data_IF_734389163677
#
_entry.id   IF_734389163677
#
_cell.length_a   1.000
_cell.length_b   1.000
_cell.length_c   1.000
_cell.angle_alpha   90.00
_cell.angle_beta   90.00
_cell.angle_gamma   90.00
#
_symmetry.space_group_name_H-M   'P 1'
#
loop_
_entity.id
_entity.type
_entity.pdbx_description
1 polymer ?
#
# COMPACT_ATOMS: atom_id res chain seq x y z
N UNK A 1 29.52 39.98 58.50
CA UNK A 1 28.60 40.49 58.50
C UNK A 1 27.67 41.79 57.50
N UNK A 2 26.76 41.10 56.82
CA UNK A 2 25.75 40.28 56.29
C UNK A 2 25.41 39.95 55.00
N UNK A 3 25.56 38.89 54.40
CA UNK A 3 25.53 38.66 53.24
C UNK A 3 23.53 38.64 53.41
N UNK A 4 22.75 39.36 52.62
CA UNK A 4 21.48 39.49 52.25
C UNK A 4 20.95 38.55 51.35
N UNK A 5 20.63 37.73 51.08
CA UNK A 5 19.72 36.30 50.83
C UNK A 5 18.71 37.28 50.68
N UNK A 6 18.20 37.39 48.59
CA UNK A 6 17.28 37.98 48.32
C UNK A 6 16.80 36.64 47.67
N UNK A 7 15.69 36.12 48.40
CA UNK A 7 14.86 35.19 47.90
C UNK A 7 13.76 35.51 46.97
N UNK A 8 14.72 35.32 45.50
CA UNK A 8 13.51 35.94 44.07
C UNK A 8 12.36 34.31 43.95
N UNK A 9 11.66 34.61 44.34
CA UNK A 9 10.74 33.58 44.11
C UNK A 9 10.53 33.22 42.49
N UNK A 10 10.70 31.94 42.33
CA UNK A 10 9.99 31.40 40.70
C UNK A 10 8.73 31.21 40.44
N UNK A 11 7.88 32.04 39.60
CA UNK A 11 6.61 32.07 39.47
C UNK A 11 6.81 30.44 38.76
N UNK A 12 6.43 29.59 39.50
CA UNK A 12 6.03 28.47 38.46
C UNK A 12 4.69 28.50 37.77
N UNK A 13 5.13 28.84 36.25
CA UNK A 13 4.11 28.73 35.30
C UNK A 13 3.87 27.67 34.97
N UNK A 14 2.58 27.05 35.61
CA UNK A 14 2.00 25.61 35.35
C UNK A 14 1.43 25.36 33.65
N UNK A 15 2.04 25.83 33.31
CA UNK A 15 1.79 25.52 31.66
C UNK A 15 1.21 24.28 31.45
N UNK A 16 -0.18 23.59 32.11
CA UNK A 16 -1.11 22.93 31.71
C UNK A 16 -1.39 22.56 30.43
N UNK A 17 -0.56 22.08 29.66
CA UNK A 17 -0.50 21.23 28.41
C UNK A 17 -1.34 20.04 28.24
N UNK A 18 -2.82 20.96 28.16
CA UNK A 18 -3.94 20.03 27.91
C UNK A 18 -3.60 19.28 26.24
N UNK A 19 -3.14 17.58 26.96
CA UNK A 19 -2.95 17.21 25.50
C UNK A 19 -4.61 16.50 25.03
N UNK A 20 -5.14 17.19 24.03
CA UNK A 20 -6.31 17.00 23.24
C UNK A 20 -5.71 15.58 22.18
N UNK A 21 -6.18 14.41 23.30
CA UNK A 21 -6.04 12.88 22.56
C UNK A 21 -7.37 13.25 21.35
N UNK A 22 -6.52 13.48 19.99
CA UNK A 22 -7.03 13.14 18.79
C UNK A 22 -6.68 11.72 19.10
N UNK A 23 -8.00 10.79 19.98
CA UNK A 23 -8.42 9.20 19.64
C UNK A 23 -8.89 9.27 18.02
N UNK A 24 -7.85 9.70 17.15
CA UNK A 24 -8.14 8.64 15.54
C UNK A 24 -8.96 7.45 15.94
N UNK A 25 -10.05 7.80 15.50
CA UNK A 25 -10.93 6.53 15.35
C UNK A 25 -10.44 5.86 14.12
N UNK A 26 -9.26 4.82 14.53
CA UNK A 26 -9.07 3.67 13.30
C UNK A 26 -10.10 3.03 13.42
N UNK A 27 -10.87 3.56 12.34
CA UNK A 27 -11.99 2.13 11.86
C UNK A 27 -11.41 1.34 11.18
N UNK A 28 -10.97 0.45 12.25
CA UNK A 28 -10.75 -1.20 11.67
C UNK A 28 -12.01 -1.16 10.49
N UNK A 29 -11.58 -1.13 9.37
CA UNK A 29 -12.79 -2.07 8.12
C UNK A 29 -12.36 -2.96 8.67
N UNK A 30 -13.69 -3.83 9.32
CA UNK A 30 -14.35 -4.79 9.47
C UNK A 30 -14.24 -4.98 7.40
N UNK A 31 -13.43 -5.95 7.50
CA UNK A 31 -13.84 -7.04 6.30
C UNK A 31 -14.97 -7.69 6.79
N UNK A 32 -16.19 -7.36 6.21
CA UNK A 32 -17.28 -8.51 6.06
C UNK A 32 -16.88 -9.49 5.70
N UNK A 33 -16.22 -11.13 6.27
CA UNK A 33 -15.83 -11.77 5.53
C UNK A 33 -18.08 -12.26 5.44
N UNK A 34 -17.81 -11.78 3.79
CA UNK A 34 -19.27 -12.38 3.52
C UNK A 34 -19.63 -13.95 3.62
N UNK A 35 -20.73 -14.46 3.95
CA UNK A 35 -20.78 -16.11 4.59
C UNK A 35 -20.55 -16.64 3.48
N UNK A 36 -19.69 -17.32 3.30
CA UNK A 36 -19.40 -18.28 1.95
C UNK A 36 -20.46 -19.31 2.00
N UNK A 37 -21.54 -19.26 1.65
CA UNK A 37 -22.95 -19.82 1.09
C UNK A 37 -22.22 -20.70 0.13
N UNK A 38 -21.94 -22.08 0.65
CA UNK A 38 -20.99 -22.71 -0.59
C UNK A 38 -22.18 -23.30 -1.94
N UNK A 39 -23.36 -22.54 -2.18
CA UNK A 39 -24.70 -23.28 -2.88
C UNK A 39 -24.60 -22.13 -4.04
N UNK A 40 -23.88 -21.17 -4.05
CA UNK A 40 -22.98 -20.48 -5.03
C UNK A 40 -22.24 -20.52 -6.06
N UNK A 41 -22.47 -20.91 -6.63
CA UNK A 41 -21.07 -21.02 -8.14
C UNK A 41 -20.81 -19.18 -7.95
N UNK A 42 -19.74 -19.50 -7.17
CA UNK A 42 -19.13 -17.78 -7.57
C UNK A 42 -18.85 -17.44 -9.02
N UNK A 43 -19.50 -16.20 -9.23
CA UNK A 43 -19.63 -16.09 -10.63
C UNK A 43 -17.86 -15.38 -10.90
N UNK A 44 -17.16 -15.64 -12.04
CA UNK A 44 -16.08 -15.26 -12.12
C UNK A 44 -15.53 -13.80 -11.69
N UNK A 45 -14.90 -13.41 -11.02
CA UNK A 45 -14.78 -11.80 -10.43
C UNK A 45 -13.32 -11.63 -10.39
N UNK A 46 -13.19 -10.32 -10.31
CA UNK A 46 -12.08 -9.41 -9.98
C UNK A 46 -12.13 -8.92 -8.96
N UNK A 47 -10.99 -9.01 -7.67
CA UNK A 47 -10.78 -8.30 -6.76
C UNK A 47 -9.51 -7.87 -7.15
N UNK A 48 -9.81 -6.02 -7.09
CA UNK A 48 -8.94 -5.13 -6.69
C UNK A 48 -8.58 -4.55 -5.89
N UNK A 49 -7.55 -4.93 -5.43
CA UNK A 49 -7.11 -4.10 -3.99
C UNK A 49 -6.13 -3.02 -3.94
N UNK A 50 -6.18 -1.91 -3.41
CA UNK A 50 -5.52 -1.02 -3.81
C UNK A 50 -4.98 -0.04 -2.33
N UNK A 51 -3.70 0.09 -2.09
CA UNK A 51 -2.81 0.62 -1.19
C UNK A 51 -1.40 1.47 -1.86
N UNK A 52 -0.91 2.08 -0.46
CA UNK A 52 0.17 2.94 -0.97
C UNK A 52 1.16 1.98 -0.83
N UNK A 53 2.39 1.86 -1.61
CA UNK A 53 3.92 0.90 -1.40
C UNK A 53 5.01 2.02 -1.09
N UNK A 54 5.84 1.62 -0.54
CA UNK A 54 7.43 1.96 -1.33
C UNK A 54 8.02 1.57 -1.96
N UNK A 55 8.24 2.28 -3.38
CA UNK A 55 8.81 1.60 -4.44
C UNK A 55 10.27 1.77 -4.40
N UNK A 56 11.73 1.63 -4.32
CA UNK A 56 12.92 1.64 -4.85
C UNK A 56 12.98 2.34 -6.05
N UNK A 57 13.03 3.74 -6.15
CA UNK A 57 13.21 4.44 -7.84
C UNK A 57 14.64 4.59 -7.79
N UNK A 58 15.94 4.86 -6.81
CA UNK A 58 16.79 4.70 -7.52
C UNK A 58 18.20 3.88 -6.59
N UNK A 59 18.90 3.38 -6.92
CA UNK A 59 20.08 1.96 -6.38
C UNK A 59 21.31 2.47 -6.56
N UNK A 60 22.11 3.43 -5.77
CA UNK A 60 23.61 3.65 -6.35
C UNK A 60 24.68 3.31 -5.35
N UNK A 61 26.08 2.87 -6.16
CA UNK A 61 26.85 2.54 -4.89
C UNK A 61 27.26 3.89 -4.46
N UNK A 62 27.94 3.64 -2.72
CA UNK A 62 28.47 5.13 -1.98
C UNK A 62 29.96 4.72 -2.19
N UNK A 63 30.01 3.55 -1.60
CA UNK A 63 31.43 2.87 -0.78
C UNK A 63 31.97 1.31 -0.95
N UNK A 64 32.81 0.94 -1.20
CA UNK A 64 33.11 -0.32 -1.04
C UNK A 64 34.15 -0.07 0.07
N UNK A 65 33.64 -0.37 1.28
CA UNK A 65 34.80 -0.81 2.32
C UNK A 65 34.50 -2.44 2.55
N UNK A 66 35.44 -2.74 2.96
CA UNK A 66 36.27 -4.24 2.86
C UNK A 66 35.48 -5.19 3.09
N UNK A 67 34.62 -5.19 1.19
CA UNK A 67 34.34 -6.31 0.76
C UNK A 67 32.76 -6.41 1.28
N UNK A 68 32.10 -4.93 1.87
CA UNK A 68 30.74 -4.89 1.28
C UNK A 68 30.86 -3.53 0.73
N UNK A 69 29.49 -3.63 -0.40
CA UNK A 69 29.63 -2.59 -0.95
C UNK A 69 28.36 -1.77 -0.16
N UNK A 70 28.16 -0.28 0.41
CA UNK A 70 27.20 0.87 0.62
C UNK A 70 26.41 1.24 -0.12
N UNK A 71 25.70 0.82 -0.41
CA UNK A 71 24.22 1.41 -1.37
C UNK A 71 23.42 2.38 -0.75
N UNK A 72 23.11 3.61 -1.56
CA UNK A 72 21.90 4.60 -1.51
C UNK A 72 20.60 3.72 -1.85
N UNK A 73 19.58 3.79 -1.51
CA UNK A 73 18.36 3.99 -1.66
C UNK A 73 17.93 4.91 -1.53
N UNK A 74 17.34 5.28 -2.79
CA UNK A 74 16.36 6.47 -2.89
C UNK A 74 14.65 5.46 -3.50
N UNK A 75 13.82 5.86 -2.63
CA UNK A 75 12.55 5.52 -2.09
C UNK A 75 11.71 6.45 -2.30
N UNK A 76 10.32 6.42 -2.74
CA UNK A 76 9.34 7.11 -3.41
C UNK A 76 7.73 6.19 -2.92
N UNK A 77 7.09 6.84 -2.23
CA UNK A 77 5.60 6.28 -1.76
C UNK A 77 4.96 6.40 -3.02
N UNK A 78 4.31 5.51 -3.25
CA UNK A 78 3.24 5.28 -4.50
C UNK A 78 2.21 4.66 -4.40
N UNK A 79 0.83 5.13 -4.87
CA UNK A 79 0.02 4.58 -5.11
C UNK A 79 0.51 3.17 -5.95
N UNK A 80 -0.66 1.48 -5.38
CA UNK A 80 -0.32 0.67 -6.32
C UNK A 80 -1.81 0.00 -5.67
N UNK A 81 -1.51 -0.92 -6.64
CA UNK A 81 -2.74 -2.36 -6.71
C UNK A 81 -2.33 -3.71 -7.06
N UNK A 82 -3.27 -4.60 -6.78
CA UNK A 82 -3.49 -5.74 -7.01
C UNK A 82 -4.58 -6.24 -6.94
N UNK A 83 -4.59 -7.19 -8.16
CA UNK A 83 -5.68 -7.89 -8.34
C UNK A 83 -6.06 -9.31 -8.66
N UNK A 84 -6.74 -10.17 -8.16
CA UNK A 84 -6.68 -11.54 -7.47
C UNK A 84 -8.37 -12.03 -8.80
N UNK A 85 -7.93 -13.51 -9.33
CA UNK A 85 -9.32 -14.05 -9.89
C UNK A 85 -9.55 -14.34 -8.46
N UNK A 86 -11.26 -14.42 -8.36
CA UNK A 86 -12.13 -14.76 -7.13
C UNK A 86 -13.05 -15.99 -7.79
N UNK A 87 -13.03 -16.12 -9.13
CA UNK A 87 -13.75 -17.41 -9.85
C UNK A 87 -13.28 -18.91 -9.43
N UNK A 88 -14.17 -19.67 -9.70
CA UNK A 88 -14.13 -21.61 -8.84
C UNK A 88 -13.01 -21.69 -9.92
N UNK A 89 -12.39 -21.62 -11.21
CA UNK A 89 -12.12 -22.67 -11.80
C UNK A 89 -10.33 -22.37 -11.18
N UNK A 90 -10.13 -23.19 -11.14
CA UNK A 90 -8.39 -24.17 -10.46
C UNK A 90 -7.33 -23.23 -11.46
N UNK A 91 -7.50 -22.16 -11.93
CA UNK A 91 -6.15 -21.33 -12.37
C UNK A 91 -6.25 -20.19 -11.99
N UNK A 92 -6.09 -19.87 -10.59
CA UNK A 92 -5.37 -18.92 -9.51
C UNK A 92 -4.75 -17.76 -10.08
N UNK A 93 -5.50 -16.69 -10.49
CA UNK A 93 -4.33 -15.94 -11.08
C UNK A 93 -4.67 -14.52 -10.44
N UNK A 94 -2.80 -14.48 -9.69
CA UNK A 94 -2.85 -12.96 -9.11
C UNK A 94 -1.93 -12.04 -10.03
N UNK A 95 -2.16 -10.76 -9.59
CA UNK A 95 -1.49 -9.76 -9.87
C UNK A 95 -0.70 -9.11 -9.01
N UNK A 96 0.71 -8.98 -8.40
CA UNK A 96 1.42 -9.08 -7.19
C UNK A 96 1.14 -7.32 -7.20
N UNK A 97 1.24 -6.75 -6.36
CA UNK A 97 1.34 -5.24 -6.03
C UNK A 97 2.41 -4.64 -6.99
N UNK A 98 1.30 -3.38 -8.22
CA UNK A 98 1.97 -3.16 -9.19
C UNK A 98 2.03 -1.69 -8.67
N UNK A 99 2.37 -0.83 -9.21
CA UNK A 99 2.59 0.54 -9.29
C UNK A 99 1.44 0.81 -10.17
N UNK A 100 0.73 1.51 -9.74
CA UNK A 100 -0.38 2.45 -10.30
C UNK A 100 -0.09 3.44 -11.57
N UNK A 101 -0.06 3.96 -12.83
CA UNK A 101 0.43 4.82 -13.47
C UNK A 101 -1.06 5.77 -13.83
N UNK A 102 -0.48 6.61 -14.37
CA UNK A 102 -1.88 7.54 -14.82
C UNK A 102 -2.36 6.62 -16.06
N UNK A 103 -2.21 5.70 -16.66
CA UNK A 103 -2.87 4.71 -17.75
C UNK A 103 -3.35 3.36 -17.18
N UNK A 104 -2.97 2.93 -16.23
CA UNK A 104 -3.38 1.88 -15.14
C UNK A 104 -3.25 2.24 -13.86
N UNK A 105 -4.60 2.53 -13.73
CA UNK A 105 -4.75 2.76 -11.73
C UNK A 105 -6.36 2.22 -11.95
N UNK A 106 -6.74 1.07 -11.45
CA UNK A 106 -7.98 0.56 -11.23
C UNK A 106 -8.16 0.88 -9.97
N UNK A 107 -9.61 1.21 -9.79
CA UNK A 107 -10.18 1.50 -8.53
C UNK A 107 -10.22 0.03 -7.65
N UNK A 108 -10.30 0.25 -6.12
CA UNK A 108 -10.82 -0.42 -5.51
C UNK A 108 -12.09 -1.29 -5.53
N UNK A 109 -12.14 -2.46 -5.49
CA UNK A 109 -13.65 -2.88 -5.33
C UNK A 109 -14.24 -4.98 -6.08
N UNK A 110 -14.53 -5.27 -5.82
CA UNK A 110 -14.65 -6.69 -6.77
C UNK A 110 -15.85 -6.01 -7.59
N UNK A 111 -15.55 -6.88 -8.99
CA UNK A 111 -16.14 -6.53 -10.07
C UNK A 111 -16.56 -8.25 -11.16
N UNK A 112 -17.91 -8.19 -11.15
CA UNK A 112 -18.36 -9.21 -11.61
C UNK A 112 -18.16 -9.89 -13.15
N UNK A 113 -17.96 -10.48 -13.49
CA UNK A 113 -18.01 -10.80 -15.44
C UNK A 113 -19.26 -10.39 -15.84
N UNK A 114 -18.75 -9.47 -17.09
CA UNK A 114 -19.95 -9.19 -17.73
C UNK A 114 -20.51 -7.51 -17.53
N UNK A 115 -19.58 -6.99 -16.22
CA UNK A 115 -19.74 -5.67 -16.08
C UNK A 115 -18.92 -4.70 -17.06
N UNK A 116 -18.66 -3.99 -17.26
CA UNK A 116 -18.74 -2.60 -17.84
C UNK A 116 -16.64 -2.43 -16.97
N UNK A 117 -16.71 -2.69 -15.64
CA UNK A 117 -15.52 -2.61 -14.87
C UNK A 117 -14.59 -3.45 -14.92
N UNK A 118 -15.77 -4.83 -14.72
CA UNK A 118 -14.41 -6.38 -15.29
C UNK A 118 -14.11 -6.49 -16.52
N UNK A 119 -14.46 -5.78 -17.55
CA UNK A 119 -14.14 -5.77 -19.07
C UNK A 119 -12.70 -4.94 -18.56
N UNK A 120 -12.95 -3.58 -18.01
CA UNK A 120 -11.46 -2.76 -17.77
C UNK A 120 -10.54 -3.30 -17.32
N UNK A 121 -10.87 -3.74 -16.14
CA UNK A 121 -9.68 -5.18 -15.20
C UNK A 121 -9.13 -5.89 -15.86
N UNK A 122 -9.78 -6.51 -16.89
CA UNK A 122 -9.51 -7.85 -17.37
C UNK A 122 -8.31 -7.42 -18.65
N UNK A 123 -8.99 -6.07 -19.28
CA UNK A 123 -8.23 -5.68 -20.42
C UNK A 123 -6.85 -5.13 -19.65
N UNK A 124 -6.03 -4.58 -18.26
CA UNK A 124 -4.99 -4.68 -17.62
C UNK A 124 -4.78 -5.59 -17.21
N UNK A 125 -5.26 -6.48 -16.72
CA UNK A 125 -4.56 -8.14 -16.59
C UNK A 125 -4.16 -8.62 -17.76
N UNK A 126 -4.83 -8.49 -19.06
CA UNK A 126 -4.32 -8.46 -20.03
C UNK A 126 -3.03 -8.32 -20.39
N UNK A 127 -2.82 -6.48 -20.26
CA UNK A 127 -1.74 -6.22 -20.62
C UNK A 127 -0.56 -6.22 -19.98
N UNK A 128 -0.76 -6.15 -18.65
CA UNK A 128 0.40 -6.51 -17.46
C UNK A 128 0.79 -8.12 -18.08
N UNK A 129 0.23 -8.97 -18.26
CA UNK A 129 0.62 -10.22 -18.42
C UNK A 129 1.51 -10.59 -19.87
N UNK A 130 0.92 -9.87 -21.13
CA UNK A 130 1.81 -9.54 -22.12
C UNK A 130 3.29 -8.66 -21.95
N UNK A 131 2.99 -7.84 -20.73
CA UNK A 131 4.39 -7.17 -20.45
C UNK A 131 5.57 -7.86 -20.18
N UNK A 132 5.02 -8.41 -18.92
CA UNK A 132 5.63 -9.80 -17.77
C UNK A 132 6.24 -10.39 -19.11
N UNK A 133 5.62 -11.05 -20.01
CA UNK A 133 6.01 -12.07 -20.79
C UNK A 133 7.32 -11.72 -21.92
N UNK A 134 6.88 -10.29 -22.33
CA UNK A 134 7.78 -9.61 -22.90
C UNK A 134 9.28 -9.37 -22.64
N UNK A 135 9.15 -8.92 -21.27
CA UNK A 135 10.79 -9.01 -20.38
C UNK A 135 10.99 -10.38 -20.07
N UNK A 136 10.46 -11.26 -19.90
CA UNK A 136 11.20 -12.53 -19.90
C UNK A 136 11.79 -13.11 -21.52
N UNK A 137 10.90 -12.95 -22.38
CA UNK A 137 11.63 -12.89 -23.74
C UNK A 137 12.94 -12.31 -23.74
N UNK A 138 13.01 -11.02 -23.08
CA UNK A 138 14.08 -10.09 -23.55
C UNK A 138 15.49 -10.30 -22.54
N UNK A 139 15.13 -11.18 -21.88
CA UNK A 139 16.78 -11.79 -20.66
C UNK A 139 16.40 -13.07 -21.54
#
# INVERSE_FOLDING_TARGET
>A
MKIKSLLIAVPVLCVSLLVLDSSSSVYAVSTMEQPADSTTRSALAWDVQTSQQLFTVEMTPVKKLRKKTIINIKAELRDAFRIINCGTDSSYTEIDWTMATEKISPKFGTYMAGTPEYNQVDSIVRELKLKAAKEKASK
#
